data_IF_058686855020
#
_entry.id   IF_058686855020
#
_cell.length_a   1.000
_cell.length_b   1.000
_cell.length_c   1.000
_cell.angle_alpha   90.00
_cell.angle_beta   90.00
_cell.angle_gamma   90.00
#
_symmetry.space_group_name_H-M   'P 1'
#
loop_
_entity.id
_entity.type
_entity.pdbx_description
1 polymer ?
#
# COMPACT_ATOMS: atom_id res chain seq x y z
N UNK A 1 0.56 -7.71 -31.43
CA UNK A 1 -0.71 -7.38 -30.57
C UNK A 1 -0.57 -6.59 -29.52
N UNK A 2 -0.98 -5.42 -29.24
CA UNK A 2 -1.31 -5.10 -28.16
C UNK A 2 -2.44 -5.72 -27.50
N UNK A 3 -2.16 -6.56 -26.60
CA UNK A 3 -3.65 -7.04 -25.64
C UNK A 3 -4.18 -5.56 -25.15
N UNK A 4 -5.54 -5.59 -25.74
CA UNK A 4 -6.11 -4.68 -25.01
C UNK A 4 -6.24 -5.21 -23.28
N UNK A 5 -5.83 -4.57 -22.52
CA UNK A 5 -5.74 -4.95 -21.06
C UNK A 5 -7.60 -4.24 -20.44
N UNK A 6 -8.36 -5.26 -19.92
CA UNK A 6 -9.43 -4.70 -19.48
C UNK A 6 -9.83 -4.51 -18.38
N UNK A 7 -9.70 -3.63 -18.13
CA UNK A 7 -9.82 -2.72 -16.96
C UNK A 7 -10.77 -2.14 -16.25
N UNK A 8 -11.30 -3.86 -15.76
CA UNK A 8 -12.42 -3.86 -15.00
C UNK A 8 -12.00 -4.47 -13.31
N UNK A 9 -11.20 -4.33 -12.96
CA UNK A 9 -11.04 -4.66 -11.51
C UNK A 9 -9.97 -3.66 -11.11
N UNK A 10 -9.89 -3.23 -9.81
CA UNK A 10 -8.96 -2.32 -8.98
C UNK A 10 -7.67 -3.40 -8.78
N UNK A 11 -6.78 -3.19 -9.17
CA UNK A 11 -5.31 -4.12 -9.12
C UNK A 11 -5.13 -4.00 -7.21
N UNK A 12 -4.62 -5.25 -6.52
CA UNK A 12 -4.81 -5.73 -5.09
C UNK A 12 -3.11 -5.58 -4.82
N UNK A 13 -2.26 -5.74 -5.95
CA UNK A 13 -0.80 -5.35 -5.90
C UNK A 13 -0.62 -4.78 -7.05
N UNK A 14 0.57 -4.30 -6.23
CA UNK A 14 1.57 -3.39 -7.77
C UNK A 14 2.84 -3.54 -7.51
N UNK A 15 3.73 -3.96 -8.56
CA UNK A 15 4.95 -3.90 -8.81
C UNK A 15 5.47 -2.46 -8.15
N UNK A 16 6.59 -2.28 -8.13
CA UNK A 16 8.00 -1.15 -7.82
C UNK A 16 7.57 -0.08 -8.78
N UNK A 17 7.74 -0.22 -10.04
CA UNK A 17 7.87 -0.03 -11.35
C UNK A 17 6.52 1.14 -11.39
N UNK A 18 5.93 0.21 -11.92
CA UNK A 18 4.20 0.86 -11.44
C UNK A 18 3.47 1.33 -10.34
N UNK A 19 4.02 1.31 -9.66
CA UNK A 19 4.19 2.39 -8.25
C UNK A 19 4.49 3.62 -8.43
N UNK A 20 5.95 3.48 -8.84
CA UNK A 20 6.64 4.66 -9.33
C UNK A 20 6.27 5.26 -10.17
N UNK A 21 6.10 5.07 -11.27
CA UNK A 21 4.95 5.27 -12.53
C UNK A 21 4.13 6.02 -12.40
N UNK A 22 2.74 5.32 -11.63
CA UNK A 22 1.59 5.99 -11.88
C UNK A 22 1.16 6.12 -10.16
N UNK A 23 1.32 6.38 -9.20
CA UNK A 23 1.44 6.09 -7.88
C UNK A 23 2.02 7.41 -6.69
N UNK A 24 2.96 7.34 -7.19
CA UNK A 24 4.41 7.32 -6.43
C UNK A 24 4.28 8.93 -6.74
N UNK A 25 4.19 9.95 -8.08
CA UNK A 25 3.92 11.19 -8.63
C UNK A 25 2.58 11.80 -7.75
N UNK A 26 1.59 11.22 -7.37
CA UNK A 26 0.59 11.58 -7.06
C UNK A 26 0.77 11.21 -5.58
N UNK A 27 1.53 11.23 -4.96
CA UNK A 27 1.18 11.17 -3.19
C UNK A 27 1.81 12.06 -2.77
N UNK A 28 1.57 12.35 -1.44
CA UNK A 28 1.99 13.64 -0.62
C UNK A 28 3.15 12.71 0.11
N UNK A 29 4.62 13.20 -0.53
CA UNK A 29 5.40 12.69 0.82
C UNK A 29 5.72 13.79 1.93
N UNK A 30 5.09 13.16 2.99
CA UNK A 30 5.51 14.05 4.20
C UNK A 30 7.11 14.21 4.51
N UNK A 31 7.18 15.69 4.50
CA UNK A 31 8.86 15.84 4.64
C UNK A 31 9.26 16.33 5.68
N UNK A 32 8.36 15.74 6.52
CA UNK A 32 8.99 16.10 8.27
C UNK A 32 8.78 14.51 9.39
N UNK A 33 9.08 14.58 9.97
CA UNK A 33 9.34 13.17 10.83
C UNK A 33 10.31 12.42 10.33
N UNK A 34 10.19 10.82 10.92
CA UNK A 34 11.13 9.37 11.19
C UNK A 34 10.45 9.24 9.54
N UNK A 35 11.38 8.56 8.56
CA UNK A 35 11.15 7.77 7.85
C UNK A 35 10.90 6.12 7.62
N UNK A 36 9.90 5.74 7.35
CA UNK A 36 8.85 4.65 7.21
C UNK A 36 10.18 4.03 7.63
N UNK A 37 10.36 2.57 8.14
CA UNK A 37 10.68 1.60 7.67
C UNK A 37 10.64 0.93 6.52
N UNK A 38 9.64 0.36 6.18
CA UNK A 38 8.44 0.20 4.81
C UNK A 38 9.27 1.08 4.14
N UNK A 39 9.25 0.37 2.22
CA UNK A 39 9.12 1.39 1.71
C UNK A 39 7.37 1.71 1.20
N UNK A 40 7.44 2.48 0.66
CA UNK A 40 6.33 3.31 0.47
C UNK A 40 4.90 2.18 -0.37
N UNK A 41 5.88 1.85 -1.76
CA UNK A 41 5.33 0.72 -2.43
C UNK A 41 4.40 -0.30 -1.55
N UNK A 42 4.84 -0.89 -0.71
CA UNK A 42 4.36 -2.02 0.08
C UNK A 42 3.12 -1.62 1.19
N UNK A 43 3.16 -0.45 2.12
CA UNK A 43 2.51 0.70 2.84
C UNK A 43 0.82 0.44 1.75
N UNK A 44 1.23 0.94 0.64
CA UNK A 44 -0.05 1.26 -0.68
C UNK A 44 -0.42 0.02 -0.77
N UNK A 45 0.16 -1.30 -1.46
CA UNK A 45 -0.09 -2.22 -1.52
C UNK A 45 -1.25 -3.02 -0.28
N UNK A 46 -0.72 -2.55 0.68
CA UNK A 46 -1.72 -2.82 1.97
C UNK A 46 -3.20 -2.04 2.01
N UNK A 47 -2.90 -1.11 1.56
CA UNK A 47 -4.26 0.18 1.16
C UNK A 47 -4.75 -0.51 -0.09
N UNK A 48 -4.33 -0.33 -0.87
CA UNK A 48 -4.89 -1.71 -2.30
C UNK A 48 -5.84 -3.13 -1.79
N UNK A 49 -5.08 -3.92 -0.94
CA UNK A 49 -5.43 -5.12 -0.54
C UNK A 49 -6.78 -4.78 0.52
N UNK A 50 -6.32 -3.55 1.15
CA UNK A 50 -7.67 -3.43 2.22
C UNK A 50 -8.93 -3.31 1.66
N UNK A 51 -8.84 -2.16 0.38
CA UNK A 51 -9.74 -1.26 -0.61
C UNK A 51 -10.67 -2.78 -1.66
N UNK A 52 -10.00 -3.79 -1.99
CA UNK A 52 -10.25 -5.08 -2.49
C UNK A 52 -10.88 -6.02 -1.47
N UNK A 53 -10.84 -5.95 -0.20
CA UNK A 53 -11.10 -7.32 0.80
C UNK A 53 -12.47 -6.53 1.45
N UNK A 54 -12.41 -5.27 1.50
CA UNK A 54 -13.45 -4.50 2.48
C UNK A 54 -13.51 -4.67 3.85
N UNK A 55 -12.76 -5.13 4.43
CA UNK A 55 -12.15 -5.83 6.03
C UNK A 55 -11.68 -4.87 7.10
N UNK A 56 -11.87 -5.06 8.03
CA UNK A 56 -11.50 -4.06 9.25
C UNK A 56 -10.30 -4.00 9.25
N UNK A 57 -9.39 -2.81 9.69
CA UNK A 57 -8.34 -2.38 9.45
C UNK A 57 -7.21 -3.24 10.58
N UNK A 58 -8.05 -3.75 11.57
CA UNK A 58 -7.26 -4.53 12.51
C UNK A 58 -7.50 -6.06 12.03
N UNK A 59 -8.24 -6.69 11.20
CA UNK A 59 -7.85 -7.65 10.27
C UNK A 59 -7.40 -7.83 9.21
N UNK A 60 -6.49 -6.71 8.77
CA UNK A 60 -6.20 -6.56 7.60
C UNK A 60 -5.18 -7.67 7.78
N UNK A 61 -4.73 -8.72 6.64
CA UNK A 61 -3.60 -9.57 6.57
C UNK A 61 -2.52 -8.77 6.13
N UNK A 62 -1.25 -8.51 7.39
CA UNK A 62 -0.27 -7.71 7.11
C UNK A 62 0.57 -9.28 7.40
N UNK A 63 1.97 -9.14 6.93
CA UNK A 63 3.24 -10.06 6.72
C UNK A 63 4.18 -9.61 7.75
N UNK A 64 4.44 -10.74 7.82
CA UNK A 64 5.54 -11.34 9.31
C UNK A 64 6.74 -10.79 8.59
N UNK A 65 7.65 -10.25 9.47
CA UNK A 65 8.94 -9.49 9.39
C UNK A 65 9.80 -10.69 9.91
N UNK A 66 11.15 -11.21 9.52
CA UNK A 66 11.87 -11.86 10.06
C UNK A 66 12.17 -12.38 11.55
N UNK A 67 11.74 -11.21 12.45
CA UNK A 67 11.44 -11.36 14.19
C UNK A 67 10.36 -12.58 14.10
N UNK A 68 9.65 -12.58 13.47
CA UNK A 68 7.64 -13.36 13.83
C UNK A 68 6.81 -12.36 14.11
N UNK A 69 7.10 -11.11 13.81
CA UNK A 69 5.93 -10.58 14.02
C UNK A 69 5.66 -9.96 13.26
N UNK A 70 4.45 -8.77 13.45
CA UNK A 70 3.70 -8.26 12.18
C UNK A 70 4.57 -7.03 11.52
N UNK A 71 5.02 -6.98 10.32
CA UNK A 71 5.95 -5.88 9.46
C UNK A 71 5.93 -4.76 10.21
N UNK A 72 4.07 -4.47 9.71
CA UNK A 72 4.06 -3.00 10.09
C UNK A 72 2.38 -3.51 11.17
N UNK A 73 2.09 -2.24 12.13
CA UNK A 73 0.84 -2.36 12.64
C UNK A 73 -0.01 -1.62 11.81
N UNK A 74 -1.22 -2.11 11.55
CA UNK A 74 -2.22 -1.46 10.59
C UNK A 74 -2.64 -0.11 10.89
N UNK A 75 -3.00 0.84 12.33
CA UNK A 75 -3.06 2.17 12.65
C UNK A 75 -1.88 2.47 11.78
N UNK A 76 -0.78 2.33 11.50
CA UNK A 76 0.44 3.13 11.07
C UNK A 76 -0.19 2.99 9.13
N UNK A 77 -0.52 1.98 9.07
CA UNK A 77 -1.24 2.32 7.13
C UNK A 77 -2.45 2.88 7.34
N UNK A 78 -3.24 2.94 8.41
CA UNK A 78 -4.50 3.74 8.86
C UNK A 78 -4.00 5.63 8.45
N UNK A 79 -3.20 5.48 9.03
CA UNK A 79 -2.07 6.63 8.94
C UNK A 79 -1.69 7.21 7.40
N UNK A 80 -1.05 6.33 6.86
CA UNK A 80 -1.14 6.52 5.52
C UNK A 80 -1.99 6.92 4.78
N UNK A 81 -2.88 6.00 4.58
CA UNK A 81 -4.03 6.03 3.69
C UNK A 81 -4.43 7.82 4.02
N UNK A 82 -4.98 7.96 5.41
CA UNK A 82 -5.43 8.96 5.77
C UNK A 82 -4.67 10.57 5.11
N UNK A 83 -3.10 9.78 4.67
CA UNK A 83 -3.06 11.30 3.94
C UNK A 83 -2.84 11.36 2.96
N UNK A 84 -3.59 10.39 2.34
CA UNK A 84 -3.65 10.64 0.66
C UNK A 84 -4.84 10.18 0.26
N UNK A 85 -5.94 10.70 1.11
CA UNK A 85 -7.49 11.19 1.10
C UNK A 85 -6.99 12.30 1.05
#
# INVERSE_FOLDING_TARGET
>A
MAQSQSWQWIPTHLSLEQFEKFVLPHLHLGRRGPQPKLALHVIFNYILKLLYLGCQWKELPIEEDESGGPEIHYTRIYGAFRRYE
#
